data_IF_789309642235
#
_entry.id   IF_789309642235
#
_cell.length_a   1.000
_cell.length_b   1.000
_cell.length_c   1.000
_cell.angle_alpha   90.00
_cell.angle_beta   90.00
_cell.angle_gamma   90.00
#
_symmetry.space_group_name_H-M   'P 1'
#
loop_
_entity.id
_entity.type
_entity.pdbx_description
1 polymer ?
#
# COMPACT_ATOMS: atom_id res chain seq x y z
N UNK A 1 8.74 -4.52 8.38
CA UNK A 1 9.49 -5.35 8.60
C UNK A 1 9.03 -6.54 6.88
N UNK A 2 9.46 -6.18 5.90
CA UNK A 2 9.58 -7.05 4.88
C UNK A 2 10.79 -7.00 4.02
N UNK A 3 11.35 -7.92 4.31
CA UNK A 3 13.12 -8.50 3.88
C UNK A 3 12.18 -9.35 2.85
N UNK A 4 11.37 -9.09 1.96
CA UNK A 4 11.65 -9.98 0.62
C UNK A 4 13.25 -9.79 -0.43
N UNK A 5 13.67 -10.82 -0.07
CA UNK A 5 14.83 -10.84 -0.80
C UNK A 5 14.28 -11.61 -2.39
N UNK A 6 14.36 -10.86 -3.13
CA UNK A 6 14.48 -11.56 -4.75
C UNK A 6 15.39 -12.95 -4.74
N UNK A 7 14.68 -13.41 -5.73
CA UNK A 7 15.28 -15.24 -5.59
C UNK A 7 16.61 -14.76 -6.42
N UNK A 8 16.53 -13.98 -7.13
CA UNK A 8 17.51 -14.05 -8.13
C UNK A 8 19.10 -12.79 -6.92
N UNK A 9 18.91 -12.11 -6.20
CA UNK A 9 19.63 -11.35 -5.35
C UNK A 9 20.26 -12.73 -4.54
N UNK A 10 19.30 -13.86 -4.20
CA UNK A 10 19.82 -15.31 -3.49
C UNK A 10 20.93 -15.88 -4.38
N UNK A 11 20.54 -15.99 -5.48
CA UNK A 11 21.40 -16.67 -6.37
C UNK A 11 22.55 -15.82 -7.41
N UNK A 12 22.89 -14.69 -7.31
CA UNK A 12 23.49 -13.87 -7.46
C UNK A 12 24.64 -14.36 -6.53
N UNK A 13 24.43 -14.58 -5.31
CA UNK A 13 24.94 -14.63 -3.89
C UNK A 13 25.72 -16.46 -4.12
N UNK A 14 24.95 -17.19 -4.30
CA UNK A 14 25.36 -18.74 -4.44
C UNK A 14 25.88 -18.88 -5.61
N UNK A 15 26.46 -18.50 -6.75
CA UNK A 15 26.72 -18.04 -8.28
C UNK A 15 28.08 -19.12 -7.73
N UNK A 16 28.46 -19.79 -8.35
CA UNK A 16 29.57 -20.96 -8.44
C UNK A 16 30.01 -21.33 -6.68
N UNK A 17 28.80 -21.57 -6.05
CA UNK A 17 29.30 -22.67 -4.84
C UNK A 17 28.85 -23.91 -5.32
N UNK A 18 28.70 -25.43 -4.25
CA UNK A 18 28.08 -26.51 -4.62
C UNK A 18 26.50 -26.07 -4.54
N UNK A 19 26.30 -25.34 -3.41
CA UNK A 19 25.44 -24.71 -2.57
C UNK A 19 24.33 -24.33 -4.33
N UNK A 20 24.55 -23.76 -5.10
CA UNK A 20 23.83 -23.19 -6.24
C UNK A 20 22.85 -23.85 -6.66
N UNK A 21 23.04 -25.34 -6.85
CA UNK A 21 22.21 -25.65 -7.30
C UNK A 21 20.83 -26.55 -6.71
N UNK A 22 21.24 -26.75 -5.25
CA UNK A 22 19.82 -27.10 -4.34
C UNK A 22 19.23 -25.75 -3.80
N UNK A 23 19.93 -24.30 -3.77
CA UNK A 23 18.79 -23.51 -3.69
C UNK A 23 17.80 -22.65 -5.16
N UNK A 24 19.00 -23.02 -6.15
CA UNK A 24 18.02 -22.71 -7.35
C UNK A 24 16.83 -24.14 -7.23
N UNK A 25 16.65 -25.13 -7.50
CA UNK A 25 15.54 -26.29 -7.14
C UNK A 25 14.65 -25.72 -6.02
N UNK A 26 15.06 -25.24 -5.06
CA UNK A 26 14.18 -24.70 -4.28
C UNK A 26 13.30 -23.66 -4.36
N UNK A 27 14.25 -22.39 -5.04
CA UNK A 27 13.77 -21.49 -5.63
C UNK A 27 12.72 -21.61 -6.87
N UNK A 28 13.12 -22.37 -7.90
CA UNK A 28 11.96 -22.68 -8.90
C UNK A 28 10.90 -23.57 -8.48
N UNK A 29 10.74 -24.32 -6.91
CA UNK A 29 10.16 -25.48 -7.33
C UNK A 29 8.89 -25.04 -5.96
N UNK A 30 9.10 -23.67 -5.65
CA UNK A 30 8.24 -23.07 -5.05
C UNK A 30 7.09 -22.36 -5.74
N UNK A 31 5.96 -22.48 -5.63
CA UNK A 31 5.17 -21.80 -6.44
C UNK A 31 4.96 -20.04 -6.31
N UNK A 32 5.32 -19.20 -7.30
CA UNK A 32 5.36 -18.05 -6.73
C UNK A 32 3.74 -17.88 -6.05
N UNK A 33 4.07 -17.28 -5.30
CA UNK A 33 3.07 -16.36 -4.20
C UNK A 33 2.08 -15.72 -5.66
N UNK A 34 0.87 -16.02 -5.55
CA UNK A 34 -0.38 -15.05 -6.50
C UNK A 34 -0.35 -14.15 -5.60
N UNK A 35 0.72 -13.21 -5.93
CA UNK A 35 0.55 -11.91 -4.89
C UNK A 35 0.42 -10.44 -6.29
N UNK A 36 -0.70 -10.47 -6.00
CA UNK A 36 -1.54 -9.29 -6.59
C UNK A 36 -0.25 -8.08 -6.37
N UNK A 37 -0.39 -7.35 -7.84
CA UNK A 37 0.40 -5.91 -7.76
C UNK A 37 -0.24 -4.91 -6.59
N UNK A 38 0.49 -4.44 -5.84
CA UNK A 38 0.17 -2.78 -4.69
C UNK A 38 -0.88 -2.03 -5.73
N UNK A 39 -1.85 -2.02 -5.23
CA UNK A 39 -2.79 -0.94 -6.13
C UNK A 39 -2.36 0.31 -5.76
N UNK A 40 -2.23 1.48 -6.57
CA UNK A 40 -1.71 2.79 -5.73
C UNK A 40 -3.03 3.64 -6.27
N UNK A 41 -3.51 4.51 -5.20
CA UNK A 41 -4.41 5.09 -5.33
C UNK A 41 -4.25 6.62 -4.82
N UNK A 42 -5.38 7.30 -4.84
CA UNK A 42 -5.22 9.03 -3.95
C UNK A 42 -6.46 9.04 -3.26
N UNK A 43 -6.55 9.69 -2.14
CA UNK A 43 -7.59 10.59 -1.57
C UNK A 43 -8.33 11.27 -2.39
N UNK A 44 -9.73 10.95 -2.21
CA UNK A 44 -10.74 12.34 -2.84
C UNK A 44 -10.97 12.81 -1.95
N UNK A 45 -10.87 14.11 -1.58
CA UNK A 45 -11.65 15.43 -0.43
C UNK A 45 -12.93 15.83 -0.94
N UNK A 46 -13.95 15.48 0.30
CA UNK A 46 -15.13 15.62 0.52
C UNK A 46 -15.37 16.62 1.39
N UNK A 47 -15.84 18.22 0.94
CA UNK A 47 -16.12 18.89 2.06
C UNK A 47 -17.30 18.90 2.57
N UNK A 48 -17.40 18.82 3.79
CA UNK A 48 -18.87 18.47 4.76
C UNK A 48 -18.78 19.69 5.44
N UNK A 49 -19.94 19.76 6.50
CA UNK A 49 -20.33 20.54 7.45
C UNK A 49 -21.56 19.98 8.24
N UNK A 50 -21.03 20.44 9.82
CA UNK A 50 -21.90 20.10 10.64
C UNK A 50 -21.90 20.82 11.81
N UNK A 51 -23.04 21.07 12.82
CA UNK A 51 -23.27 21.93 13.93
C UNK A 51 -23.03 21.50 14.99
N UNK A 52 -21.81 21.90 15.72
CA UNK A 52 -21.45 21.61 17.11
C UNK A 52 -22.47 21.70 17.98
N UNK A 53 -22.15 21.17 19.12
CA UNK A 53 -23.16 21.08 20.61
C UNK A 53 -23.44 22.52 20.86
N UNK A 54 -22.53 23.26 20.56
CA UNK A 54 -22.41 25.03 20.68
C UNK A 54 -22.90 25.66 20.17
N UNK A 55 -23.84 25.30 19.02
CA UNK A 55 -24.73 26.02 17.53
C UNK A 55 -23.58 26.51 16.82
N UNK A 56 -22.31 26.21 16.60
CA UNK A 56 -21.24 26.58 15.82
C UNK A 56 -21.57 25.96 14.58
N UNK A 57 -21.15 26.60 12.98
CA UNK A 57 -20.81 25.64 12.06
C UNK A 57 -19.70 25.22 12.14
N UNK A 58 -19.00 24.01 11.46
CA UNK A 58 -17.83 23.39 11.66
C UNK A 58 -17.86 22.76 10.04
N UNK A 59 -16.84 23.34 9.30
CA UNK A 59 -16.42 22.91 8.26
C UNK A 59 -15.39 22.05 7.97
N UNK A 60 -15.34 20.85 7.36
CA UNK A 60 -14.07 19.96 7.82
C UNK A 60 -13.83 19.20 6.54
N UNK A 61 -12.64 18.25 6.20
CA UNK A 61 -12.83 17.52 4.61
C UNK A 61 -12.85 15.76 5.72
N UNK A 62 -13.55 14.79 4.53
CA UNK A 62 -13.56 13.88 4.79
C UNK A 62 -13.01 13.30 3.26
N UNK A 63 -12.21 12.14 3.49
CA UNK A 63 -11.25 11.62 2.49
C UNK A 63 -11.70 10.11 2.43
N UNK A 64 -12.17 9.51 0.58
CA UNK A 64 -12.58 8.64 -0.27
C UNK A 64 -11.86 7.96 -0.72
N UNK A 65 -11.12 6.68 -0.90
CA UNK A 65 -10.58 6.23 -1.45
C UNK A 65 -10.89 6.02 -3.11
N UNK A 66 -9.75 6.73 -4.25
CA UNK A 66 -10.33 6.67 -5.15
C UNK A 66 -10.55 5.12 -6.04
N UNK A 67 -9.75 3.83 -5.60
CA UNK A 67 -9.96 2.45 -5.84
C UNK A 67 -11.31 1.84 -5.15
N UNK A 68 -11.81 2.15 -3.98
CA UNK A 68 -12.88 1.14 -3.47
C UNK A 68 -14.24 2.56 -3.15
N UNK A 69 -13.66 3.44 -3.24
CA UNK A 69 -14.80 4.48 -2.76
C UNK A 69 -15.12 4.34 -1.51
N UNK A 70 -14.30 3.49 -0.66
CA UNK A 70 -14.49 3.65 0.95
C UNK A 70 -13.92 4.49 1.52
N UNK A 71 -14.54 5.89 2.78
CA UNK A 71 -13.99 6.76 3.15
C UNK A 71 -12.84 6.43 4.16
N UNK A 72 -12.26 6.98 4.68
CA UNK A 72 -10.70 6.99 5.96
C UNK A 72 -11.46 8.02 6.67
N UNK A 73 -12.42 8.69 6.99
CA UNK A 73 -12.56 9.65 7.95
C UNK A 73 -11.65 10.83 7.38
N UNK A 74 -11.63 11.76 8.46
CA UNK A 74 -11.12 12.98 8.56
C UNK A 74 -9.07 12.90 8.15
N UNK A 75 -8.95 11.95 8.19
CA UNK A 75 -7.21 11.49 8.16
C UNK A 75 -6.84 11.09 6.36
N UNK A 76 -5.84 11.69 5.94
CA UNK A 76 -5.04 10.28 5.11
C UNK A 76 -3.92 9.21 5.67
N UNK A 77 -4.67 8.60 5.65
CA UNK A 77 -3.20 7.41 5.43
C UNK A 77 -2.40 6.86 4.40
N UNK A 78 -1.13 5.68 4.63
CA UNK A 78 -0.59 5.97 3.45
C UNK A 78 -1.04 4.53 2.96
N UNK A 79 -2.09 4.06 3.49
CA UNK A 79 -3.10 3.13 2.60
C UNK A 79 -4.48 2.92 3.27
N UNK A 80 -5.00 2.64 1.97
CA UNK A 80 -6.66 2.17 2.49
C UNK A 80 -6.95 1.43 3.08
N UNK A 81 -7.32 1.34 4.44
CA UNK A 81 -7.39 0.34 5.58
C UNK A 81 -8.41 -0.64 4.81
N UNK A 82 -9.17 -0.28 3.91
CA UNK A 82 -10.29 -0.86 3.34
C UNK A 82 -10.42 -1.99 1.94
N UNK A 83 -9.42 -1.69 1.17
CA UNK A 83 -8.37 -2.53 0.02
C UNK A 83 -6.87 -2.40 0.20
N UNK A 84 -6.34 -2.08 0.88
CA UNK A 84 -4.93 -1.91 0.79
C UNK A 84 -3.95 -0.98 0.23
N UNK A 85 -5.29 -0.70 -1.10
CA UNK A 85 -4.17 0.36 -2.13
C UNK A 85 -3.34 1.19 -1.32
N UNK A 86 -2.07 1.48 -1.65
CA UNK A 86 -1.16 2.45 -1.42
C UNK A 86 -1.76 3.81 -1.81
N UNK A 87 -1.64 4.85 -0.89
CA UNK A 87 -2.10 6.21 -1.40
C UNK A 87 -0.83 6.53 -1.58
N UNK A 88 -0.20 7.18 -2.71
CA UNK A 88 0.92 8.02 -2.92
C UNK A 88 0.54 9.28 -2.80
N UNK A 89 1.32 10.01 -1.83
CA UNK A 89 1.63 11.14 -1.51
C UNK A 89 0.92 11.99 -2.23
N UNK A 90 -0.49 12.94 -2.00
CA UNK A 90 -0.51 13.95 -2.83
C UNK A 90 0.43 15.02 -2.35
N UNK A 91 0.59 15.60 -4.04
CA UNK A 91 1.11 16.69 -4.02
C UNK A 91 1.71 17.67 -2.96
N UNK A 92 2.95 17.67 -2.19
CA UNK A 92 2.86 19.91 -1.51
C UNK A 92 2.28 20.30 -2.64
N UNK A 93 0.65 20.61 -1.61
CA UNK A 93 0.62 22.29 -1.99
C UNK A 93 1.63 23.26 -1.18
N UNK A 94 2.24 24.18 -2.21
CA UNK A 94 2.56 25.19 -2.44
C UNK A 94 1.41 26.13 -1.62
#
# INVERSE_FOLDING_TARGET
>A
MDSYFRAKDILDKAMGTDSYFQIKSILFGLKAADVVEVRHGRWIPEACESVSKRNRLIEYRVYSCSICGRSNGRVKKKYCPNCGARMDKEADHE
#
